data_IF_656915699944
#
_entry.id   IF_656915699944
#
_cell.length_a   1.000
_cell.length_b   1.000
_cell.length_c   1.000
_cell.angle_alpha   90.00
_cell.angle_beta   90.00
_cell.angle_gamma   90.00
#
_symmetry.space_group_name_H-M   'P 1'
#
loop_
_entity.id
_entity.type
_entity.pdbx_description
1 polymer ?
#
# COMPACT_ATOMS: atom_id res chain seq x y z
N UNK A 1 1.52 -5.32 -23.97
CA UNK A 1 0.32 -5.52 -22.71
C UNK A 1 1.53 -4.48 -21.72
N UNK A 2 2.37 -3.81 -21.52
CA UNK A 2 3.11 -2.68 -20.84
C UNK A 2 2.12 -1.27 -20.67
N UNK A 3 1.45 -0.69 -22.16
CA UNK A 3 1.39 0.50 -21.59
C UNK A 3 0.09 0.89 -20.64
N UNK A 4 -0.99 -0.22 -20.61
CA UNK A 4 -2.15 -0.49 -19.12
C UNK A 4 -1.09 0.24 -18.22
N UNK A 5 -0.07 -0.81 -17.50
CA UNK A 5 0.20 -0.38 -15.94
C UNK A 5 0.52 0.98 -15.66
N UNK A 6 1.60 1.28 -16.91
CA UNK A 6 2.08 2.83 -17.25
C UNK A 6 1.01 3.70 -16.87
N UNK A 7 -0.26 3.55 -18.27
CA UNK A 7 -1.43 4.18 -18.06
C UNK A 7 -2.02 4.78 -16.49
N UNK A 8 -1.66 3.74 -15.91
CA UNK A 8 -2.54 3.51 -14.79
C UNK A 8 -1.70 4.53 -13.64
N UNK A 9 -0.08 3.89 -14.08
CA UNK A 9 0.01 4.92 -12.51
C UNK A 9 0.36 6.22 -13.08
N UNK A 10 0.05 7.01 -14.36
CA UNK A 10 0.72 7.66 -14.76
C UNK A 10 -1.03 8.69 -14.42
N UNK A 11 -2.10 8.14 -14.49
CA UNK A 11 -3.33 8.64 -14.54
C UNK A 11 -3.35 9.25 -12.67
N UNK A 12 -3.01 7.99 -11.30
CA UNK A 12 -2.97 8.66 -10.30
C UNK A 12 -1.80 9.77 -9.91
N UNK A 13 -0.63 9.32 -10.34
CA UNK A 13 0.29 10.64 -10.18
C UNK A 13 -0.18 11.91 -10.94
N UNK A 14 -1.33 11.79 -12.08
CA UNK A 14 -1.93 13.09 -12.74
C UNK A 14 -2.64 13.48 -11.64
N UNK A 15 -3.45 12.71 -11.12
CA UNK A 15 -4.47 13.40 -10.03
C UNK A 15 -4.07 13.88 -8.97
N UNK A 16 -2.38 13.57 -8.27
CA UNK A 16 -1.80 14.18 -7.45
C UNK A 16 -1.53 15.48 -7.55
N UNK A 17 -0.96 15.52 -8.88
CA UNK A 17 -0.47 16.93 -9.47
C UNK A 17 -1.39 17.67 -9.89
N UNK A 18 -2.82 17.44 -10.20
CA UNK A 18 -3.93 18.61 -10.26
C UNK A 18 -4.34 19.23 -9.00
N UNK A 19 -4.06 18.66 -7.98
CA UNK A 19 -4.16 19.10 -6.42
C UNK A 19 -3.56 20.16 -5.83
N UNK A 20 -2.20 20.26 -6.65
CA UNK A 20 -1.32 21.41 -6.17
C UNK A 20 -1.39 23.01 -6.01
N UNK A 21 -2.76 23.20 -6.39
CA UNK A 21 -2.96 24.73 -6.72
C UNK A 21 -3.83 25.16 -5.48
N UNK A 22 -4.54 24.36 -4.58
CA UNK A 22 -5.52 25.24 -3.60
C UNK A 22 -4.76 25.48 -2.71
N UNK A 23 -4.37 26.96 -2.59
CA UNK A 23 -4.29 28.05 -1.68
C UNK A 23 -4.37 27.51 0.01
N UNK A 24 -3.26 28.05 0.84
CA UNK A 24 -3.35 28.16 2.41
C UNK A 24 -4.68 28.51 3.14
N UNK A 25 -5.56 27.41 2.91
CA UNK A 25 -7.25 28.07 3.63
C UNK A 25 -7.01 26.76 4.73
N UNK A 26 -7.52 27.10 5.90
CA UNK A 26 -7.72 26.31 6.72
C UNK A 26 -8.43 24.77 6.46
N UNK A 27 -7.47 23.90 6.28
CA UNK A 27 -7.87 22.86 5.33
C UNK A 27 -8.72 21.80 5.73
N UNK A 28 -10.07 22.01 5.73
CA UNK A 28 -10.55 20.70 5.79
C UNK A 28 -11.19 19.84 4.21
N UNK A 29 -9.73 19.59 3.78
CA UNK A 29 -9.57 18.66 2.45
C UNK A 29 -9.58 17.57 3.07
N UNK A 30 -10.42 17.14 2.68
CA UNK A 30 -10.75 15.86 2.86
C UNK A 30 -9.87 14.80 2.01
N UNK A 31 -9.15 14.73 1.38
CA UNK A 31 -8.27 14.22 0.30
C UNK A 31 -6.87 14.45 1.34
N UNK A 32 -6.15 13.55 0.79
CA UNK A 32 -4.61 12.85 1.43
C UNK A 32 -3.88 12.66 0.40
N UNK A 33 -2.54 13.00 0.33
CA UNK A 33 -1.59 12.34 -0.56
C UNK A 33 -0.81 11.63 0.11
N UNK A 34 0.03 10.65 0.02
CA UNK A 34 1.67 10.23 1.08
C UNK A 34 2.04 8.83 0.41
N UNK A 35 3.49 8.71 0.75
CA UNK A 35 4.03 7.87 0.59
C UNK A 35 4.22 7.09 1.99
N UNK A 36 4.75 5.28 1.46
CA UNK A 36 5.39 4.86 2.97
C UNK A 36 6.29 3.81 2.34
N UNK A 37 7.25 3.57 3.09
CA UNK A 37 8.69 2.52 2.83
C UNK A 37 8.89 1.77 4.02
N UNK A 38 9.16 0.59 3.75
CA UNK A 38 9.62 -0.55 5.00
C UNK A 38 9.83 -1.62 4.87
N UNK A 39 9.69 -2.83 5.25
CA UNK A 39 10.28 -4.23 5.33
C UNK A 39 9.42 -4.80 4.89
N UNK A 40 9.47 -5.68 4.15
CA UNK A 40 8.41 -6.73 3.71
C UNK A 40 8.80 -8.04 4.52
N UNK A 41 7.94 -9.08 4.72
CA UNK A 41 8.55 -10.33 5.42
C UNK A 41 7.50 -11.73 4.70
N UNK A 42 8.04 -12.48 4.20
CA UNK A 42 6.81 -13.48 3.40
C UNK A 42 6.81 -14.51 4.37
N UNK A 43 5.56 -14.67 3.96
CA UNK A 43 4.62 -15.65 4.52
C UNK A 43 4.02 -16.35 4.09
N UNK A 44 3.65 -17.86 4.84
CA UNK A 44 3.16 -19.05 3.97
C UNK A 44 3.74 -19.86 2.43
N UNK A 45 3.28 -20.06 1.94
CA UNK A 45 4.05 -20.83 0.62
C UNK A 45 5.11 -19.71 0.24
N UNK A 46 5.17 -18.11 0.31
CA UNK A 46 6.20 -17.35 -0.52
C UNK A 46 7.79 -17.52 0.67
N UNK A 47 7.48 -17.78 1.85
CA UNK A 47 8.26 -18.09 3.07
C UNK A 47 9.23 -19.08 2.71
N UNK A 48 9.45 -20.38 1.59
CA UNK A 48 9.58 -21.58 1.56
C UNK A 48 11.35 -21.11 0.13
N UNK A 49 10.73 -20.03 -0.08
CA UNK A 49 11.79 -19.52 -1.30
C UNK A 49 12.46 -18.17 -1.51
N UNK A 50 11.47 -17.30 -0.04
CA UNK A 50 11.88 -15.77 -0.28
C UNK A 50 12.90 -15.46 0.91
N UNK A 51 13.59 -14.44 1.03
CA UNK A 51 13.88 -14.06 1.95
C UNK A 51 13.13 -12.55 2.10
N UNK A 52 13.19 -11.68 3.13
CA UNK A 52 12.97 -10.65 3.80
C UNK A 52 13.57 -9.89 2.31
N UNK A 53 12.18 -8.86 2.56
CA UNK A 53 12.49 -7.77 1.21
C UNK A 53 12.19 -6.41 1.49
N UNK A 54 11.62 -5.39 0.99
CA UNK A 54 10.97 -4.18 1.02
C UNK A 54 9.85 -3.80 0.62
N UNK A 55 9.35 -2.69 1.16
CA UNK A 55 8.39 -2.23 0.31
C UNK A 55 7.85 -1.02 -0.08
N UNK A 56 7.13 -0.37 -1.15
CA UNK A 56 7.50 1.29 -0.97
C UNK A 56 5.85 1.32 -1.72
N UNK A 57 5.30 2.73 -1.39
CA UNK A 57 3.82 2.83 -1.38
C UNK A 57 3.32 4.20 -1.30
N UNK A 58 2.41 4.25 -2.57
CA UNK A 58 1.95 5.21 -2.82
C UNK A 58 0.31 5.86 -2.68
N UNK A 59 0.04 6.63 -1.75
CA UNK A 59 -1.49 6.39 -1.56
C UNK A 59 -2.15 7.52 -1.46
N UNK A 60 -3.20 7.77 -2.08
CA UNK A 60 -3.72 8.49 -1.88
C UNK A 60 -5.59 8.58 -1.32
N UNK A 61 -5.85 9.07 0.09
CA UNK A 61 -6.87 8.63 0.97
C UNK A 61 -8.05 9.81 0.98
N UNK A 62 -9.03 9.60 1.14
CA UNK A 62 -10.84 10.34 1.62
C UNK A 62 -10.66 10.12 2.92
N UNK A 63 -10.87 11.23 3.61
CA UNK A 63 -11.17 11.05 5.19
C UNK A 63 -12.26 12.13 5.48
N UNK A 64 -13.55 11.78 5.13
CA UNK A 64 -14.72 12.89 5.92
C UNK A 64 -14.34 13.50 7.08
N UNK A 65 -14.24 14.23 7.55
CA UNK A 65 -13.94 14.98 8.85
C UNK A 65 -15.03 14.82 10.09
N UNK A 66 -15.79 14.40 9.99
CA UNK A 66 -17.01 14.08 10.89
C UNK A 66 -17.07 12.40 11.11
N UNK A 67 -16.34 11.63 9.66
CA UNK A 67 -16.50 10.06 10.24
C UNK A 67 -15.17 9.64 10.59
N UNK A 68 -15.55 8.11 11.82
CA UNK A 68 -14.05 7.66 11.46
C UNK A 68 -13.27 6.79 10.51
N UNK A 69 -13.97 6.72 9.56
CA UNK A 69 -13.59 5.91 8.13
C UNK A 69 -13.15 6.81 6.97
N UNK A 70 -12.24 6.36 6.74
CA UNK A 70 -11.91 7.16 5.26
C UNK A 70 -11.89 6.01 4.75
N UNK A 71 -11.58 6.62 2.90
CA UNK A 71 -10.85 5.08 2.02
C UNK A 71 -9.75 5.52 1.66
N UNK A 72 -8.80 4.54 1.07
CA UNK A 72 -7.32 4.41 0.47
C UNK A 72 -7.26 3.88 -0.67
N UNK A 73 -6.90 4.25 -1.76
CA UNK A 73 -6.22 3.90 -2.92
C UNK A 73 -4.63 3.60 -2.70
N UNK A 74 -3.75 2.63 -2.99
CA UNK A 74 -2.55 2.78 -3.23
C UNK A 74 -1.97 1.81 -4.08
N UNK A 75 -1.08 2.33 -4.66
CA UNK A 75 -0.25 1.81 -6.17
C UNK A 75 1.08 1.24 -4.59
N UNK A 76 1.34 -0.13 -4.62
CA UNK A 76 3.19 -0.67 -3.44
C UNK A 76 3.71 -1.88 -4.48
N UNK A 77 5.13 -1.21 -4.47
CA UNK A 77 5.73 -2.62 -5.12
C UNK A 77 6.55 -3.24 -3.58
N UNK A 78 6.67 -4.32 -3.98
CA UNK A 78 7.19 -5.21 -3.07
C UNK A 78 8.06 -6.25 -3.67
N UNK A 79 9.47 -6.53 -3.36
CA UNK A 79 10.58 -7.06 -3.73
C UNK A 79 11.22 -7.85 -2.41
N UNK A 80 10.95 -9.35 -2.82
CA UNK A 80 11.80 -9.77 -1.92
C UNK A 80 12.72 -10.84 -2.84
N UNK A 81 14.57 -10.57 -1.65
CA UNK A 81 15.29 -11.60 -2.20
C UNK A 81 15.01 -12.95 -2.50
N UNK A 82 15.74 -13.72 -3.06
CA UNK A 82 15.29 -15.47 -3.13
C UNK A 82 16.57 -16.13 -2.97
N UNK A 83 16.33 -17.21 -2.44
CA UNK A 83 17.27 -18.65 -1.75
C UNK A 83 17.80 -18.47 -3.06
N UNK A 84 19.59 -19.30 -3.01
CA UNK A 84 19.88 -20.42 -3.66
C UNK A 84 20.31 -19.49 -5.24
N UNK A 85 20.21 -18.01 -5.40
CA UNK A 85 20.94 -17.86 -6.57
C UNK A 85 19.55 -17.13 -7.50
N UNK A 86 18.31 -17.72 -7.36
CA UNK A 86 17.15 -17.42 -8.14
C UNK A 86 17.50 -16.11 -8.42
N UNK A 87 16.06 -15.45 -9.27
CA UNK A 87 15.54 -13.86 -9.40
C UNK A 87 14.88 -13.63 -8.68
N UNK A 88 15.50 -12.38 -8.05
CA UNK A 88 14.51 -11.41 -7.40
C UNK A 88 12.82 -12.05 -7.55
N UNK A 89 11.95 -11.74 -6.36
CA UNK A 89 10.71 -11.70 -6.74
C UNK A 89 9.88 -11.00 -6.26
N UNK A 90 9.47 -10.09 -7.26
CA UNK A 90 8.59 -8.56 -7.07
C UNK A 90 7.14 -9.07 -7.56
N UNK A 91 6.34 -7.98 -6.51
CA UNK A 91 4.89 -8.03 -6.15
C UNK A 91 4.16 -6.41 -6.31
N UNK A 92 4.01 -5.77 -7.66
CA UNK A 92 3.51 -5.24 -7.53
C UNK A 92 1.85 -4.89 -7.35
N UNK A 93 1.14 -4.17 -6.85
CA UNK A 93 0.04 -4.33 -6.23
C UNK A 93 -0.63 -2.73 -6.57
N UNK A 94 -1.69 -2.94 -7.05
CA UNK A 94 -2.86 -1.56 -7.21
C UNK A 94 -4.18 -2.24 -6.04
N UNK A 95 -4.14 -1.42 -4.57
CA UNK A 95 -5.30 -1.76 -4.37
C UNK A 95 -6.44 -0.81 -3.45
N UNK A 96 -7.24 -0.82 -3.25
CA UNK A 96 -8.95 -0.18 -2.69
C UNK A 96 -8.57 -0.66 -1.02
N UNK A 97 -8.51 0.62 0.21
CA UNK A 97 -8.67 0.14 1.50
C UNK A 97 -10.11 0.99 1.89
N UNK A 98 -10.66 0.14 3.08
CA UNK A 98 -11.19 0.79 3.91
C UNK A 98 -9.86 1.14 5.52
N UNK A 99 -10.12 2.48 6.00
CA UNK A 99 -9.57 2.83 6.86
C UNK A 99 -10.40 3.18 8.09
N UNK A 100 -10.39 2.81 9.38
CA UNK A 100 -10.97 2.63 10.54
C UNK A 100 -9.72 3.44 11.69
N UNK A 101 -10.11 4.68 11.89
CA UNK A 101 -9.09 5.23 12.67
C UNK A 101 -10.18 5.78 14.51
N UNK A 102 -9.63 5.41 15.13
CA UNK A 102 -10.47 5.82 16.64
C UNK A 102 -9.53 7.42 16.33
N UNK A 103 -10.31 8.16 17.30
CA UNK A 103 -10.09 9.29 17.34
C UNK A 103 -8.52 9.42 18.64
N UNK A 104 -7.74 9.81 18.66
CA UNK A 104 -6.86 9.91 19.56
C UNK A 104 -6.22 11.61 19.77
N UNK A 105 -5.63 11.96 20.79
CA UNK A 105 -4.98 13.55 21.39
C UNK A 105 -3.39 13.57 20.59
N UNK A 106 -2.59 12.09 20.77
CA UNK A 106 -1.00 12.53 20.76
C UNK A 106 -1.22 11.22 19.38
N UNK A 107 -1.83 10.28 19.69
CA UNK A 107 -1.87 9.47 18.55
C UNK A 107 -3.25 8.86 18.06
N UNK A 108 -3.09 7.96 17.28
CA UNK A 108 -4.51 7.43 16.92
C UNK A 108 -4.60 6.38 15.81
N UNK A 109 -4.29 5.14 16.45
CA UNK A 109 -4.83 3.85 16.27
C UNK A 109 -5.91 3.68 15.00
N UNK A 110 -5.77 3.07 14.49
CA UNK A 110 -6.26 2.42 13.44
C UNK A 110 -6.07 1.01 12.79
N UNK A 111 -7.41 0.33 12.30
CA UNK A 111 -7.44 -0.71 10.97
C UNK A 111 -7.68 -0.56 9.51
N UNK A 112 -7.29 -1.46 8.89
CA UNK A 112 -7.08 -1.22 7.59
C UNK A 112 -7.37 -2.75 6.86
N UNK A 113 -8.08 -2.27 5.69
CA UNK A 113 -8.47 -3.74 5.33
C UNK A 113 -8.90 -3.53 3.79
N UNK A 114 -8.85 -4.36 2.48
CA UNK A 114 -9.07 -4.01 1.64
C UNK A 114 -8.62 -5.40 0.76
N UNK A 115 -8.86 -5.04 -1.00
CA UNK A 115 -8.72 -5.75 -1.71
C UNK A 115 -8.18 -5.37 -3.33
N UNK A 116 -7.15 -5.99 -3.80
CA UNK A 116 -7.24 -5.72 -4.93
C UNK A 116 -6.10 -6.51 -6.28
N UNK A 117 -5.58 -6.05 -6.84
CA UNK A 117 -4.95 -6.60 -8.19
C UNK A 117 -3.55 -6.48 -7.71
N UNK A 118 -2.79 -7.70 -7.72
CA UNK A 118 -1.21 -7.76 -7.30
C UNK A 118 -0.76 -8.67 -8.45
N UNK A 119 0.52 -8.60 -8.96
CA UNK A 119 0.88 -9.21 -10.32
C UNK A 119 2.56 -9.66 -9.62
N UNK A 120 2.12 -11.00 -8.85
CA UNK A 120 3.54 -11.80 -8.48
C UNK A 120 4.43 -11.55 -9.77
N UNK A 121 5.58 -11.48 -9.99
CA UNK A 121 6.24 -12.38 -11.03
C UNK A 121 7.61 -13.18 -10.07
N UNK A 122 7.48 -14.21 -10.43
CA UNK A 122 8.19 -15.58 -9.55
C UNK A 122 9.58 -16.31 -10.88
N UNK A 123 9.53 -15.05 -11.91
CA UNK A 123 11.33 -15.82 -12.23
C UNK A 123 10.62 -16.96 -13.34
N UNK A 124 9.23 -17.39 -12.99
CA UNK A 124 9.30 -18.71 -14.05
C UNK A 124 8.53 -18.21 -15.78
N UNK A 125 9.20 -17.74 -16.76
CA UNK A 125 7.78 -17.54 -17.31
C UNK A 125 8.14 -15.73 -17.41
N UNK A 126 7.46 -15.13 -19.19
CA UNK A 126 7.42 -13.98 -18.90
C UNK A 126 5.98 -13.47 -18.88
N UNK A 127 4.79 -14.22 -18.43
CA UNK A 127 4.14 -13.95 -18.14
C UNK A 127 3.34 -13.46 -16.69
N UNK A 128 3.45 -12.14 -16.92
CA UNK A 128 2.68 -11.11 -15.51
C UNK A 128 1.08 -11.20 -15.59
N UNK A 129 0.73 -12.38 -14.94
CA UNK A 129 -0.70 -12.24 -14.47
C UNK A 129 -1.45 -11.41 -13.09
N UNK A 130 -2.50 -10.98 -13.52
CA UNK A 130 -3.34 -9.98 -12.43
C UNK A 130 -3.89 -11.11 -11.73
N UNK A 131 -3.61 -11.14 -10.57
CA UNK A 131 -3.92 -11.98 -9.20
C UNK A 131 -5.28 -11.39 -8.27
N UNK A 132 -6.19 -11.32 -8.26
CA UNK A 132 -6.68 -10.96 -7.05
C UNK A 132 -6.40 -11.05 -5.52
N UNK A 133 -6.28 -10.11 -4.71
CA UNK A 133 -5.63 -10.29 -3.01
C UNK A 133 -6.74 -9.40 -2.53
N UNK A 134 -6.74 -9.52 -1.28
CA UNK A 134 -7.09 -8.73 -0.01
C UNK A 134 -5.66 -8.80 0.90
N UNK A 135 -5.91 -7.54 1.94
CA UNK A 135 -5.18 -7.50 2.67
C UNK A 135 -5.61 -6.92 4.24
N UNK A 136 -5.42 -7.28 5.46
CA UNK A 136 -5.65 -6.30 6.68
C UNK A 136 -4.24 -6.05 7.57
N UNK A 137 -4.91 -5.17 8.12
CA UNK A 137 -3.84 -4.66 8.94
C UNK A 137 -4.43 -3.56 10.22
N UNK A 138 -3.28 -2.99 10.24
CA UNK A 138 -3.39 -1.96 10.97
C UNK A 138 -1.87 -1.20 11.34
N UNK A 139 -2.52 -0.03 12.20
CA UNK A 139 -1.20 0.99 12.44
C UNK A 139 -1.58 2.31 13.35
N UNK A 140 -0.33 2.85 13.73
CA UNK A 140 -0.56 4.05 14.49
C UNK A 140 -0.72 5.36 13.40
N UNK A 141 -1.26 6.58 13.58
CA UNK A 141 -1.02 7.73 12.99
C UNK A 141 -0.40 8.73 14.32
N UNK A 142 0.19 9.22 13.71
CA UNK A 142 1.15 10.43 14.98
C UNK A 142 1.12 12.26 14.19
N UNK A 143 0.18 13.04 14.78
CA UNK A 143 0.09 13.94 13.73
C UNK A 143 0.67 14.76 13.78
N UNK A 144 1.83 15.38 13.27
CA UNK A 144 3.46 16.00 13.43
C UNK A 144 3.16 17.29 13.10
N UNK A 145 2.02 17.72 12.57
CA UNK A 145 1.06 19.21 12.49
C UNK A 145 -0.08 18.84 11.89
N UNK A 146 -1.13 20.20 11.60
CA UNK A 146 -2.35 20.55 10.65
C UNK A 146 -2.49 19.69 9.29
N UNK A 147 -1.47 19.94 8.54
CA UNK A 147 -1.26 19.55 7.60
C UNK A 147 -0.51 17.39 7.54
N UNK A 148 0.03 17.59 8.56
CA UNK A 148 1.25 16.25 8.09
C UNK A 148 0.94 15.43 8.98
N UNK A 149 0.52 13.93 8.82
CA UNK A 149 0.73 13.22 9.73
C UNK A 149 1.48 12.05 9.29
N UNK A 150 2.46 11.55 10.14
CA UNK A 150 2.92 9.79 9.85
C UNK A 150 2.23 8.94 10.54
N UNK A 151 2.78 7.64 10.16
CA UNK A 151 2.16 6.47 10.37
C UNK A 151 3.14 5.39 10.53
N UNK A 152 2.97 4.58 11.47
CA UNK A 152 3.59 2.94 11.31
C UNK A 152 2.15 2.29 11.36
N UNK A 153 2.39 1.26 10.40
CA UNK A 153 1.49 0.54 9.49
C UNK A 153 2.06 -1.02 9.36
N UNK A 154 1.77 -2.28 9.98
CA UNK A 154 1.84 -3.35 9.58
C UNK A 154 0.96 -3.87 8.87
N UNK A 155 0.88 -4.76 7.77
CA UNK A 155 -0.41 -5.55 7.08
C UNK A 155 -0.25 -7.20 6.84
N UNK A 156 -1.22 -7.61 6.46
CA UNK A 156 -0.93 -8.76 6.11
C UNK A 156 -1.28 -8.96 4.65
N UNK A 157 -1.07 -9.49 3.88
CA UNK A 157 -1.70 -9.64 2.53
C UNK A 157 -1.34 -10.87 1.45
N UNK A 158 -2.76 -11.31 1.59
CA UNK A 158 -2.92 -12.68 0.50
C UNK A 158 -3.42 -12.52 -0.54
N UNK A 159 -2.57 -13.43 -1.82
CA UNK A 159 -2.69 -13.36 -3.30
C UNK A 159 -3.04 -14.63 -3.42
N UNK A 160 -4.27 -14.84 -4.07
CA UNK A 160 -4.98 -15.53 -4.62
C UNK A 160 -3.97 -16.44 -6.08
N UNK A 161 -3.48 -17.45 -6.26
CA UNK A 161 -1.96 -17.55 -7.00
C UNK A 161 -2.60 -19.08 -7.83
N UNK A 162 -3.62 -19.27 -8.32
CA UNK A 162 -3.89 -20.96 -8.98
C UNK A 162 -3.83 -21.71 -7.62
N UNK A 163 -2.99 -22.50 -7.23
CA UNK A 163 -2.63 -23.42 -6.35
C UNK A 163 -1.47 -23.06 -5.24
N UNK A 164 -1.16 -21.77 -5.16
CA UNK A 164 -0.35 -21.66 -4.37
C UNK A 164 -1.17 -20.01 -3.38
N UNK A 165 -0.45 -20.14 -2.36
CA UNK A 165 -1.06 -18.79 -1.20
C UNK A 165 0.15 -18.14 -1.21
N UNK A 166 0.07 -17.09 -1.87
CA UNK A 166 1.45 -15.84 -1.54
C UNK A 166 0.38 -14.97 -0.50
N UNK A 167 1.58 -15.02 0.30
CA UNK A 167 0.84 -13.77 1.13
C UNK A 167 2.12 -13.61 1.93
N UNK A 168 2.34 -12.00 2.51
CA UNK A 168 3.12 -11.55 2.99
C UNK A 168 2.75 -10.48 4.17
N UNK A 169 3.58 -9.64 5.11
CA UNK A 169 3.33 -8.65 5.48
C UNK A 169 4.42 -7.67 5.58
N UNK A 170 3.92 -7.05 5.09
CA UNK A 170 4.77 -5.35 5.13
C UNK A 170 4.61 -4.86 6.09
N UNK A 171 5.94 -4.16 6.99
CA UNK A 171 5.87 -3.06 8.02
C UNK A 171 6.32 -1.80 7.36
N UNK A 172 5.99 -0.77 7.24
CA UNK A 172 6.42 0.43 6.89
C UNK A 172 6.01 1.77 7.93
N UNK A 173 7.08 2.44 7.09
CA UNK A 173 6.88 3.85 7.82
C UNK A 173 6.05 4.71 6.86
N UNK A 174 5.13 5.72 6.98
CA UNK A 174 4.69 6.62 6.05
C UNK A 174 4.33 8.01 6.67
N UNK A 175 3.95 8.73 5.31
CA UNK A 175 3.52 10.42 5.95
C UNK A 175 2.58 10.59 5.05
N UNK A 176 1.66 10.97 5.42
CA UNK A 176 0.16 11.60 4.41
C UNK A 176 0.10 13.21 4.77
N UNK A 177 0.08 13.52 3.65
CA UNK A 177 -0.61 15.23 3.70
C UNK A 177 -1.68 15.98 2.79
#
# INVERSE_FOLDING_TARGET
MNRILLSSVAAVVAIAAATSNASAQLSSNPFQIGGAAGIAFPSGDLSDGANTGYNVTLAVGYKPMLTPIGVRVEAAYNEFGAEGGFEKINIPAFTGNLVFALPGISFSPYIIGGAGLYTPNIGVGNDRENHFGFNIGGGIKIPLSSSFETFVEARYNKVSVDNLNVSFIPVTVGIMW
#
